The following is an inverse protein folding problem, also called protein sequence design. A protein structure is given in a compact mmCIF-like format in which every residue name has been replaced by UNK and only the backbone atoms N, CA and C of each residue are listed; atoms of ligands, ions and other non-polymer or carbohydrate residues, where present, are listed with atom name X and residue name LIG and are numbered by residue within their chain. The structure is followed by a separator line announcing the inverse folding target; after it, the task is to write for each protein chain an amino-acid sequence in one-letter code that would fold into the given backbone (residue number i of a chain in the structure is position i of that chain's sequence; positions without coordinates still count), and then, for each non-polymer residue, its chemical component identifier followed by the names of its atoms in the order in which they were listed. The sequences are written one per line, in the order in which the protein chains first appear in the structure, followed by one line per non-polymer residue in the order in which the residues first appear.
data_IF_581926740673
#
_entry.id   IF_581926740673
#
_cell.length_a   1.000
_cell.length_b   1.000
_cell.length_c   1.000
_cell.angle_alpha   90.00
_cell.angle_beta   90.00
_cell.angle_gamma   90.00
#
_symmetry.space_group_name_H-M   'P 1'
#
loop_
_entity.id
_entity.type
_entity.pdbx_description
1 polymer ?
#
# COMPACT_ATOMS: atom_id res chain seq x y z
N UNK A 1 -8.30 55.59 25.62
CA UNK A 1 -8.40 54.79 25.17
C UNK A 1 -7.18 54.89 23.85
N UNK A 2 -6.64 54.16 23.67
CA UNK A 2 -6.87 51.97 23.57
C UNK A 2 -5.92 51.39 23.91
N UNK A 3 -5.81 50.47 24.51
CA UNK A 3 -4.95 49.08 24.86
C UNK A 3 -4.36 48.47 23.92
N UNK A 4 -3.45 48.17 23.73
CA UNK A 4 -2.93 47.32 22.88
C UNK A 4 -2.90 45.89 22.92
N UNK A 5 -3.48 45.06 22.37
CA UNK A 5 -4.22 43.80 22.08
C UNK A 5 -2.38 42.89 22.19
N UNK A 6 -2.28 41.50 22.51
CA UNK A 6 -1.55 40.98 22.71
C UNK A 6 -1.60 40.07 21.39
N UNK A 7 -1.04 39.87 20.24
CA UNK A 7 -0.77 38.94 19.74
C UNK A 7 -0.83 37.49 19.84
N UNK A 8 -1.87 36.48 19.58
CA UNK A 8 -1.97 35.02 19.80
C UNK A 8 -1.23 34.82 19.01
N UNK A 9 -0.21 33.90 19.39
CA UNK A 9 0.60 32.84 18.68
C UNK A 9 0.15 31.24 18.54
N UNK A 10 -0.39 31.68 16.99
CA UNK A 10 -1.53 30.31 16.79
C UNK A 10 -0.30 28.82 17.11
N UNK A 11 -0.17 28.23 17.78
CA UNK A 11 -0.19 26.83 17.87
C UNK A 11 -0.11 26.49 16.48
N UNK A 12 1.34 26.03 15.47
CA UNK A 12 0.86 25.18 14.63
C UNK A 12 0.78 23.94 15.13
N UNK A 13 -0.04 22.90 15.04
CA UNK A 13 -0.24 21.63 15.37
C UNK A 13 0.81 21.14 14.25
N UNK A 14 1.66 20.59 15.39
CA UNK A 14 2.69 19.55 14.62
C UNK A 14 2.17 18.34 14.09
N UNK A 15 2.23 18.37 12.31
CA UNK A 15 2.01 17.46 11.70
C UNK A 15 3.13 16.51 11.99
N UNK A 16 2.32 15.35 12.43
CA UNK A 16 2.82 14.04 13.57
C UNK A 16 3.24 13.55 12.33
N UNK A 17 4.77 13.64 12.37
CA UNK A 17 5.56 12.01 11.77
C UNK A 17 5.43 10.85 12.45
N UNK A 18 3.97 10.23 11.95
CA UNK A 18 3.50 9.49 12.02
C UNK A 18 3.73 8.08 10.48
N UNK A 19 4.94 8.08 11.08
CA UNK A 19 6.24 7.10 10.02
C UNK A 19 5.17 5.84 10.05
N UNK A 20 5.11 5.38 8.57
CA UNK A 20 4.16 3.93 7.98
C UNK A 20 3.87 2.83 9.11
N UNK A 21 4.63 3.12 10.32
CA UNK A 21 4.32 2.28 11.51
C UNK A 21 3.03 2.17 11.85
N UNK A 22 2.89 3.51 11.99
CA UNK A 22 1.76 3.91 13.39
C UNK A 22 0.59 3.44 12.65
N UNK A 23 0.92 3.88 10.81
CA UNK A 23 -0.81 3.50 9.98
C UNK A 23 -0.91 2.05 9.86
N UNK A 24 0.79 1.14 9.66
CA UNK A 24 0.32 -0.57 9.84
C UNK A 24 -0.51 -0.88 11.46
N UNK A 25 -0.15 -0.21 12.80
CA UNK A 25 -0.64 -0.56 14.00
C UNK A 25 -2.33 -0.15 14.05
N UNK A 26 -2.61 0.93 13.24
CA UNK A 26 -3.96 1.73 13.72
C UNK A 26 -4.76 0.33 12.78
N UNK A 27 -4.25 0.07 11.39
CA UNK A 27 -4.98 -1.02 10.30
C UNK A 27 -4.68 -2.16 11.01
N UNK A 28 -4.18 -2.57 11.61
CA UNK A 28 -4.21 -3.90 12.05
C UNK A 28 -4.72 -3.96 13.87
N UNK A 29 -5.13 -2.71 14.29
CA UNK A 29 -6.74 -2.80 15.51
C UNK A 29 -7.50 -2.53 14.79
N UNK A 30 -7.55 -2.46 13.68
CA UNK A 30 -8.96 -1.96 13.20
C UNK A 30 -9.46 -3.23 12.83
N UNK A 31 -8.43 -3.71 11.91
CA UNK A 31 -9.17 -5.20 11.24
C UNK A 31 -9.71 -6.18 12.70
N UNK A 32 -8.72 -6.29 13.54
CA UNK A 32 -9.29 -6.93 14.40
C UNK A 32 -10.64 -6.60 15.28
N UNK A 33 -10.83 -5.68 15.35
CA UNK A 33 -12.53 -5.26 15.58
C UNK A 33 -13.68 -6.21 14.88
N UNK A 34 -13.13 -6.62 13.64
CA UNK A 34 -14.38 -7.56 13.03
C UNK A 34 -14.38 -8.92 13.07
N UNK A 35 -15.46 -9.84 13.67
CA UNK A 35 -15.78 -11.18 14.16
C UNK A 35 -15.18 -12.03 13.40
N UNK A 36 -15.94 -11.71 11.38
CA UNK A 36 -15.44 -12.54 10.77
C UNK A 36 -15.32 -11.95 8.93
N UNK A 37 -14.67 -12.82 7.86
CA UNK A 37 -13.68 -12.44 7.09
C UNK A 37 -14.64 -11.22 5.67
N UNK A 38 -16.21 -11.87 6.02
CA UNK A 38 -16.67 -10.85 5.13
C UNK A 38 -17.18 -9.39 5.42
N UNK A 39 -17.14 -9.23 7.11
CA UNK A 39 -17.49 -8.20 7.95
C UNK A 39 -15.96 -7.36 7.26
N UNK A 40 -15.03 -8.01 7.79
CA UNK A 40 -13.39 -7.29 7.62
C UNK A 40 -13.28 -6.94 6.22
N UNK A 41 -13.64 -7.47 5.21
CA UNK A 41 -13.48 -7.36 3.51
C UNK A 41 -14.06 -5.89 4.02
N UNK A 42 -15.80 -6.16 3.87
CA UNK A 42 -16.55 -4.85 3.72
C UNK A 42 -15.98 -3.52 4.24
N UNK A 43 -15.35 -3.71 5.62
CA UNK A 43 -15.25 -2.80 6.09
C UNK A 43 -13.75 -2.13 6.20
N UNK A 44 -12.44 -2.96 5.94
CA UNK A 44 -11.67 -2.18 6.02
C UNK A 44 -10.72 -2.44 4.80
N UNK A 45 -10.86 -3.74 4.09
CA UNK A 45 -9.94 -4.33 2.95
C UNK A 45 -10.41 -3.40 1.65
N UNK A 46 -11.79 -3.82 0.91
CA UNK A 46 -12.34 -3.30 -0.01
C UNK A 46 -12.17 -2.23 -0.01
N UNK A 47 -12.31 -0.93 1.55
CA UNK A 47 -12.12 0.36 1.11
C UNK A 47 -10.76 0.91 0.80
N UNK A 48 -9.96 0.16 1.43
CA UNK A 48 -8.47 0.45 1.61
C UNK A 48 -7.67 -0.11 0.43
N UNK A 49 -8.23 -0.85 -0.30
CA UNK A 49 -7.81 -1.18 -1.80
C UNK A 49 -8.18 -0.46 -2.65
N UNK A 50 -9.38 -0.16 -2.74
CA UNK A 50 -10.65 1.20 -3.41
C UNK A 50 -9.21 2.36 -3.49
N UNK A 51 -9.06 2.66 -1.93
CA UNK A 51 -8.37 4.06 -2.19
C UNK A 51 -6.88 4.11 -2.50
N UNK A 52 -6.45 2.50 -3.05
CA UNK A 52 -5.10 2.76 -3.16
C UNK A 52 -5.39 2.62 -4.63
N UNK A 53 -6.34 2.02 -5.31
CA UNK A 53 -6.83 2.22 -6.63
C UNK A 53 -6.61 3.72 -7.23
N UNK A 54 -6.92 4.88 -6.22
CA UNK A 54 -7.63 5.43 -6.88
C UNK A 54 -6.56 6.94 -6.98
N UNK A 55 -5.72 6.18 -5.67
CA UNK A 55 -4.16 7.08 -5.65
C UNK A 55 -3.56 6.90 -6.57
N UNK A 56 -3.59 5.14 -7.32
CA UNK A 56 -2.55 4.63 -8.06
C UNK A 56 -2.82 5.43 -9.43
N UNK A 57 -4.12 5.52 -9.88
CA UNK A 57 -5.02 5.94 -11.21
C UNK A 57 -4.43 7.72 -11.08
N UNK A 58 -5.01 8.02 -10.21
CA UNK A 58 -4.45 9.85 -10.39
C UNK A 58 -3.45 9.94 -10.42
N UNK A 59 -2.20 8.75 -10.24
CA UNK A 59 -0.58 9.44 -10.67
C UNK A 59 -0.47 8.73 -11.70
N UNK A 60 -1.29 8.02 -12.64
CA UNK A 60 -0.69 7.30 -13.76
C UNK A 60 0.27 5.35 -13.56
N UNK A 61 -0.77 5.31 -12.20
CA UNK A 61 0.12 3.84 -11.51
C UNK A 61 -0.65 2.65 -11.97
N UNK A 62 0.00 1.77 -12.50
CA UNK A 62 -1.23 0.24 -12.25
C UNK A 62 -0.59 -0.22 -11.43
N UNK A 63 -2.13 -0.82 -10.33
CA UNK A 63 -1.36 -1.80 -8.94
C UNK A 63 -1.75 -3.52 -9.79
N UNK A 64 -0.71 -4.08 -9.48
CA UNK A 64 -0.48 -5.12 -9.93
C UNK A 64 -0.69 -6.45 -8.61
N UNK A 65 -0.49 -7.29 -8.59
CA UNK A 65 -1.07 -8.59 -7.51
C UNK A 65 -0.37 -9.64 -8.28
N UNK A 66 0.33 -10.43 -7.97
CA UNK A 66 0.89 -11.93 -8.28
C UNK A 66 1.24 -12.76 -7.09
N UNK A 67 1.15 -14.43 -7.70
CA UNK A 67 1.71 -15.37 -6.85
C UNK A 67 0.44 -16.12 -5.62
N UNK A 68 1.07 -17.21 -5.45
CA UNK A 68 0.82 -17.97 -4.44
C UNK A 68 1.01 -17.44 -3.03
N UNK A 69 2.38 -16.19 -2.94
CA UNK A 69 2.39 -15.40 -1.76
C UNK A 69 2.21 -13.80 -2.53
N UNK A 70 1.02 -13.08 -1.77
CA UNK A 70 0.97 -12.04 -2.48
C UNK A 70 1.85 -10.82 -2.24
N UNK A 71 2.68 -10.88 -3.25
CA UNK A 71 3.70 -9.05 -3.69
C UNK A 71 2.91 -8.75 -4.44
N UNK A 72 2.96 -7.11 -3.53
CA UNK A 72 2.02 -5.78 -4.33
C UNK A 72 3.11 -5.08 -4.64
N UNK A 73 3.04 -5.04 -6.24
CA UNK A 73 4.15 -4.25 -7.28
C UNK A 73 3.44 -2.68 -7.57
N UNK A 74 3.32 -1.96 -7.29
CA UNK A 74 3.22 -0.31 -8.19
C UNK A 74 4.25 0.11 -8.90
N UNK A 75 3.39 0.23 -10.23
CA UNK A 75 4.57 0.74 -11.69
C UNK A 75 4.04 1.50 -12.71
N UNK A 76 4.43 2.26 -13.53
CA UNK A 76 4.33 3.02 -14.49
C UNK A 76 3.72 1.89 -15.46
N UNK A 77 2.46 2.40 -16.49
CA UNK A 77 2.32 0.76 -17.61
C UNK A 77 3.01 0.71 -18.49
N UNK A 78 4.49 1.50 -18.87
CA UNK A 78 5.37 1.59 -19.75
C UNK A 78 6.53 0.11 -18.74
N UNK A 79 6.49 0.72 -17.55
CA UNK A 79 7.34 -0.52 -16.75
C UNK A 79 6.52 -2.07 -16.57
N UNK A 80 5.38 -1.57 -16.80
CA UNK A 80 4.76 -3.28 -16.11
C UNK A 80 5.01 -4.19 -17.11
N UNK A 81 5.46 -4.29 -18.12
CA UNK A 81 5.53 -5.11 -19.55
C UNK A 81 7.18 -6.19 -18.94
N UNK A 82 7.50 -4.91 -18.27
CA UNK A 82 9.26 -5.57 -17.87
C UNK A 82 9.35 -6.27 -16.37
N UNK A 83 8.81 -5.47 -15.86
CA UNK A 83 8.09 -6.30 -14.56
C UNK A 83 7.66 -7.88 -14.61
N UNK A 84 6.89 -7.81 -15.41
CA UNK A 84 6.09 -9.01 -15.52
C UNK A 84 6.95 -10.00 -16.42
N UNK A 85 7.74 -9.67 -17.34
CA UNK A 85 8.92 -10.50 -17.89
C UNK A 85 9.88 -10.79 -17.01
N UNK A 86 10.55 -10.05 -16.06
CA UNK A 86 11.61 -10.25 -14.74
C UNK A 86 11.20 -11.15 -14.21
N UNK A 87 9.51 -11.28 -13.60
CA UNK A 87 9.17 -11.99 -12.44
C UNK A 87 9.08 -13.48 -13.29
N UNK A 88 8.28 -13.66 -14.52
CA UNK A 88 8.34 -14.87 -15.65
C UNK A 88 9.94 -15.70 -15.46
N UNK A 89 10.49 -14.70 -15.72
CA UNK A 89 11.93 -15.65 -16.19
C UNK A 89 12.67 -15.71 -14.93
N UNK A 90 12.26 -15.40 -13.78
CA UNK A 90 12.73 -15.94 -12.75
C UNK A 90 12.29 -17.02 -12.21
N UNK A 91 11.25 -17.55 -12.11
CA UNK A 91 9.95 -18.53 -11.94
C UNK A 91 10.86 -19.58 -13.06
N UNK A 92 10.91 -19.26 -14.68
CA UNK A 92 11.48 -20.21 -15.00
C UNK A 92 12.95 -20.58 -15.00
N UNK A 93 13.28 -19.85 -14.77
CA UNK A 93 15.09 -20.03 -13.98
C UNK A 93 15.18 -21.28 -12.85
N UNK A 94 13.79 -21.45 -12.17
CA UNK A 94 13.92 -21.84 -11.37
C UNK A 94 13.12 -23.31 -11.52
N UNK A 95 12.38 -23.77 -12.44
CA UNK A 95 12.20 -24.53 -13.27
C UNK A 95 12.82 -25.35 -13.95
N UNK A 96 14.49 -24.67 -14.23
CA UNK A 96 15.39 -25.48 -14.85
C UNK A 96 16.30 -26.27 -14.36
N UNK A 97 16.24 -26.06 -13.00
CA UNK A 97 17.89 -26.12 -12.41
C UNK A 97 17.21 -27.61 -11.67
N UNK A 98 16.31 -28.09 -11.95
CA UNK A 98 15.77 -29.28 -11.75
C UNK A 98 15.92 -30.89 -12.86
N UNK A 99 16.59 -30.78 -14.36
CA UNK A 99 17.09 -31.47 -14.78
C UNK A 99 17.91 -31.44 -15.28
N UNK A 100 19.10 -31.99 -14.81
CA UNK A 100 20.37 -32.35 -15.27
C UNK A 100 21.00 -33.24 -13.97
N UNK A 101 19.89 -35.10 -13.90
CA UNK A 101 20.38 -35.77 -13.40
C UNK A 101 20.86 -36.75 -14.66
N UNK A 102 21.71 -37.13 -15.20
CA UNK A 102 22.14 -38.42 -15.89
C UNK A 102 23.62 -38.90 -15.49
#
# INVERSE_FOLDING_TARGET
MAQGKPRGKSKGRARGKGDAKSLREDLLTRMAQFPDAESLNDNVITPFISALEAVSADRGYVLNIYGEGSNLVISTPDDASVIFQLVEDYFAAQEGDGKDED
#
